data_IF_594628824180
#
_entry.id   IF_594628824180
#
_cell.length_a   1.000
_cell.length_b   1.000
_cell.length_c   1.000
_cell.angle_alpha   90.00
_cell.angle_beta   90.00
_cell.angle_gamma   90.00
#
_symmetry.space_group_name_H-M   'P 1'
#
loop_
_entity.id
_entity.type
_entity.pdbx_description
1 polymer ?
#
# COMPACT_ATOMS: atom_id res chain seq x y z
N UNK A 1 -1.09 22.33 -5.58
CA UNK A 1 -0.98 21.36 -4.90
C UNK A 1 0.44 20.72 -4.44
N UNK A 2 1.06 21.35 -2.85
CA UNK A 2 2.64 20.59 -2.58
C UNK A 2 3.11 19.19 -3.08
N UNK A 3 4.33 18.92 -3.70
CA UNK A 3 4.69 17.81 -4.27
C UNK A 3 4.55 16.89 -2.71
N UNK A 4 4.83 17.05 -1.59
CA UNK A 4 4.70 16.30 -0.47
C UNK A 4 2.88 15.63 -0.23
N UNK A 5 2.04 16.07 -0.56
CA UNK A 5 0.80 15.92 -0.64
C UNK A 5 0.80 14.52 -1.59
N UNK A 6 1.04 14.53 -3.02
CA UNK A 6 1.03 13.34 -3.86
C UNK A 6 2.03 12.65 -3.32
N UNK A 7 3.54 12.34 -2.50
CA UNK A 7 4.17 11.61 -2.18
C UNK A 7 3.34 10.80 -1.23
N UNK A 8 2.61 11.71 -0.17
CA UNK A 8 1.72 10.76 1.03
C UNK A 8 0.60 10.41 0.31
N UNK A 9 -0.13 10.59 -0.82
CA UNK A 9 -1.43 9.93 -1.34
C UNK A 9 -1.11 8.43 -1.15
N UNK A 10 -0.50 7.87 -1.34
CA UNK A 10 -0.84 6.54 -1.99
C UNK A 10 -1.32 5.49 -0.88
N UNK A 11 -0.11 6.22 0.50
CA UNK A 11 -0.56 5.63 1.99
C UNK A 11 -1.31 6.05 2.66
N UNK A 12 -1.74 7.58 2.36
CA UNK A 12 -3.31 7.69 2.88
C UNK A 12 -4.42 7.09 2.43
N UNK A 13 -4.21 6.59 1.50
CA UNK A 13 -5.37 6.14 0.89
C UNK A 13 -5.62 4.71 0.93
N UNK A 14 -4.29 4.08 1.50
CA UNK A 14 -4.36 2.59 1.75
C UNK A 14 -4.87 2.50 3.18
N UNK A 15 -4.49 3.65 3.74
CA UNK A 15 -4.91 3.78 5.27
C UNK A 15 -6.31 4.16 5.70
N UNK A 16 -6.76 4.88 4.69
CA UNK A 16 -8.28 4.97 4.59
C UNK A 16 -9.50 4.54 4.25
N UNK A 17 -8.51 3.48 3.51
CA UNK A 17 -9.27 2.12 2.83
C UNK A 17 -9.07 0.77 3.95
N UNK A 18 -8.09 0.78 4.63
CA UNK A 18 -8.10 -0.03 5.84
C UNK A 18 -8.73 -0.04 7.19
N UNK A 19 -8.97 1.80 7.16
CA UNK A 19 -9.75 2.11 8.54
C UNK A 19 -11.60 1.88 8.11
N UNK A 20 -11.84 2.14 6.56
CA UNK A 20 -13.41 1.80 6.14
C UNK A 20 -13.47 0.53 6.47
N UNK A 21 -12.59 -0.50 6.13
CA UNK A 21 -12.89 -2.02 5.86
C UNK A 21 -13.02 -2.03 7.36
N UNK A 22 -11.88 -1.54 8.12
CA UNK A 22 -12.46 -1.90 9.70
C UNK A 22 -14.41 -1.78 10.52
N UNK A 23 -14.52 -0.55 9.99
CA UNK A 23 -15.73 -0.02 10.32
C UNK A 23 -16.84 -0.59 9.38
N UNK A 24 -16.90 -1.30 8.23
CA UNK A 24 -17.86 -1.51 7.58
C UNK A 24 -18.13 -2.52 7.83
N UNK A 25 -18.08 -3.45 8.45
CA UNK A 25 -18.04 -5.00 9.69
C UNK A 25 -18.84 -6.08 8.57
N UNK A 26 -18.57 -5.47 6.57
CA UNK A 26 -18.76 -6.24 5.98
C UNK A 26 -17.84 -7.36 5.24
N UNK A 27 -18.20 -8.87 5.11
CA UNK A 27 -17.77 -9.65 4.68
C UNK A 27 -16.84 -9.76 3.33
N UNK A 28 -17.10 -8.35 2.51
CA UNK A 28 -16.61 -8.27 1.20
C UNK A 28 -15.57 -7.40 1.79
N UNK A 29 -15.57 -6.22 2.92
CA UNK A 29 -14.24 -5.55 2.46
C UNK A 29 -12.79 -6.17 2.77
N UNK A 30 -12.44 -7.46 3.19
CA UNK A 30 -11.15 -8.04 2.66
C UNK A 30 -10.55 -8.04 0.89
N UNK A 31 -11.96 -7.81 -0.01
CA UNK A 31 -11.59 -7.97 -1.40
C UNK A 31 -11.13 -6.39 -1.36
N UNK A 32 -11.52 -5.29 -1.37
CA UNK A 32 -11.07 -3.92 -1.32
C UNK A 32 -9.93 -4.10 -1.10
N UNK A 33 -9.49 -4.05 0.23
CA UNK A 33 -8.09 -3.86 1.20
C UNK A 33 -7.03 -4.84 0.08
N UNK A 34 -7.48 -5.65 -0.44
CA UNK A 34 -6.85 -6.99 -1.44
C UNK A 34 -6.73 -5.69 -3.05
N UNK A 35 -7.75 -5.58 -3.21
CA UNK A 35 -7.64 -4.91 -4.71
C UNK A 35 -6.88 -3.38 -4.62
N UNK A 36 -6.88 -2.95 -3.45
CA UNK A 36 -6.25 -1.51 -3.62
C UNK A 36 -4.32 -2.14 -3.48
N UNK A 37 -4.18 -2.81 -2.51
CA UNK A 37 -2.83 -3.51 -2.65
C UNK A 37 -2.51 -3.57 -3.91
N UNK A 38 -3.21 -4.48 -4.48
CA UNK A 38 -2.70 -5.12 -5.83
C UNK A 38 -2.42 -3.64 -7.09
N UNK A 39 -3.13 -2.28 -6.63
CA UNK A 39 -3.04 -1.35 -7.37
C UNK A 39 -1.82 -0.47 -6.91
N UNK A 40 -1.55 -0.53 -5.93
CA UNK A 40 -0.43 -0.16 -5.32
C UNK A 40 0.65 -0.86 -5.97
N UNK A 41 0.87 -2.43 -5.17
CA UNK A 41 2.07 -3.23 -6.55
C UNK A 41 2.21 -2.38 -7.76
N UNK A 42 1.06 -3.03 -8.60
CA UNK A 42 1.33 -2.10 -9.87
C UNK A 42 1.71 -0.70 -9.75
N UNK A 43 1.08 0.19 -9.42
CA UNK A 43 1.82 1.75 -9.30
C UNK A 43 3.21 1.35 -9.08
N UNK A 44 4.22 0.68 -7.73
CA UNK A 44 5.42 0.60 -8.05
C UNK A 44 5.76 0.22 -9.07
N UNK A 45 5.57 -0.90 -9.61
CA UNK A 45 6.36 -1.68 -10.81
C UNK A 45 6.46 -0.40 -12.00
N UNK A 46 5.40 0.52 -12.30
CA UNK A 46 5.60 1.55 -13.27
C UNK A 46 6.79 2.31 -12.93
N UNK A 47 6.59 3.10 -11.30
CA UNK A 47 7.56 3.73 -10.95
C UNK A 47 8.71 3.40 -11.08
N UNK A 48 8.75 2.31 -10.46
CA UNK A 48 9.96 1.61 -11.21
C UNK A 48 10.76 1.75 -12.00
N UNK A 49 10.01 0.87 -13.06
CA UNK A 49 10.21 1.09 -14.27
C UNK A 49 10.80 2.44 -15.00
N UNK A 50 9.79 3.59 -15.09
CA UNK A 50 10.60 4.63 -14.88
C UNK A 50 11.39 5.31 -14.35
N UNK A 51 12.08 5.03 -13.05
CA UNK A 51 13.07 5.30 -12.50
C UNK A 51 14.20 4.66 -12.97
N UNK A 52 13.71 3.31 -13.86
CA UNK A 52 15.17 2.84 -14.24
C UNK A 52 15.42 3.10 -15.47
N UNK A 53 14.05 3.23 -16.44
CA UNK A 53 14.76 3.92 -17.83
C UNK A 53 14.71 5.26 -17.98
N UNK A 54 14.46 5.92 -16.99
CA UNK A 54 14.60 7.28 -16.96
C UNK A 54 16.06 7.91 -16.66
N UNK A 55 16.65 8.22 -17.49
CA UNK A 55 18.26 9.23 -17.71
C UNK A 55 18.62 9.42 -16.16
N UNK A 56 19.90 9.89 -15.90
CA UNK A 56 20.09 10.64 -14.87
C UNK A 56 18.86 11.85 -14.40
N UNK A 57 18.49 12.86 -15.35
CA UNK A 57 17.89 14.21 -15.46
C UNK A 57 16.04 13.51 -14.88
N UNK A 58 15.88 12.40 -15.04
CA UNK A 58 14.38 12.05 -14.87
C UNK A 58 13.92 12.40 -13.30
N UNK A 59 13.52 13.38 -12.94
CA UNK A 59 12.99 13.85 -11.79
C UNK A 59 12.55 13.40 -11.11
N UNK A 60 13.26 12.59 -10.07
CA UNK A 60 13.78 11.73 -9.04
C UNK A 60 12.30 11.10 -8.43
N UNK A 61 11.69 10.23 -8.87
CA UNK A 61 10.58 9.15 -8.16
C UNK A 61 10.50 8.62 -7.05
N UNK A 62 11.61 8.55 -7.12
CA UNK A 62 11.89 7.70 -5.58
C UNK A 62 11.02 8.21 -4.02
N UNK A 63 11.19 9.59 -3.83
CA UNK A 63 9.66 9.68 -3.06
C UNK A 63 8.52 9.04 -2.72
N UNK A 64 8.00 8.61 -4.66
CA UNK A 64 6.99 8.76 -4.72
C UNK A 64 6.80 6.81 -4.55
N UNK A 65 7.71 6.14 -5.00
CA UNK A 65 8.35 4.78 -4.67
C UNK A 65 8.08 4.52 -3.60
N UNK A 66 9.05 5.59 -2.81
CA UNK A 66 8.77 5.01 -0.95
C UNK A 66 7.63 4.85 -0.83
N UNK A 67 6.66 6.50 -0.59
CA UNK A 67 5.47 6.47 -0.48
C UNK A 67 4.12 5.01 -0.77
N UNK A 68 4.46 4.62 -2.08
CA UNK A 68 3.89 3.55 -2.94
C UNK A 68 4.20 2.38 -1.90
N UNK A 69 5.45 1.93 -1.59
CA UNK A 69 6.17 0.62 -1.42
C UNK A 69 5.71 0.44 0.27
N UNK A 70 5.46 1.56 1.08
CA UNK A 70 5.22 1.57 2.37
C UNK A 70 4.03 0.77 2.63
N UNK A 71 2.66 0.43 2.18
CA UNK A 71 1.45 -0.27 2.52
C UNK A 71 2.02 -1.56 1.68
N UNK A 72 2.58 -1.82 1.07
CA UNK A 72 3.20 -3.41 0.29
C UNK A 72 4.00 -4.07 1.79
N UNK A 73 4.75 -3.10 1.95
CA UNK A 73 5.27 -3.23 3.11
C UNK A 73 5.02 -3.90 4.26
N UNK A 74 4.20 -2.74 4.89
CA UNK A 74 3.16 -3.50 6.13
C UNK A 74 2.68 -4.61 5.72
N UNK A 75 1.80 -4.61 4.09
CA UNK A 75 1.14 -5.69 4.35
C UNK A 75 2.08 -7.51 4.15
N UNK A 76 3.08 -6.80 3.75
CA UNK A 76 3.94 -8.30 4.37
C UNK A 76 4.46 -8.43 5.22
N UNK A 77 4.74 -7.41 5.90
CA UNK A 77 5.23 -7.68 7.53
C UNK A 77 3.78 -8.50 8.73
N UNK A 78 2.55 -7.59 8.20
CA UNK A 78 1.37 -8.42 8.41
C UNK A 78 1.03 -10.01 7.90
N UNK A 79 1.32 -10.34 6.82
CA UNK A 79 1.70 -11.55 6.47
C UNK A 79 2.59 -12.73 6.84
N UNK A 80 4.00 -12.22 7.36
CA UNK A 80 4.92 -12.59 7.80
C UNK A 80 4.91 -13.19 9.51
N UNK A 81 4.22 -11.89 9.77
CA UNK A 81 3.45 -12.22 11.67
C UNK A 81 2.48 -12.82 11.64
N UNK A 82 1.45 -13.32 10.83
CA UNK A 82 0.25 -13.78 10.71
C UNK A 82 1.34 -15.39 10.11
N UNK A 83 2.02 -15.43 9.63
CA UNK A 83 2.93 -16.87 9.36
C UNK A 83 3.27 -17.48 10.38
N UNK A 84 4.10 -16.64 11.04
CA UNK A 84 4.46 -17.15 12.56
C UNK A 84 3.76 -16.96 13.98
N UNK A 85 2.54 -17.46 13.45
CA UNK A 85 1.30 -16.71 14.65
C UNK A 85 0.85 -16.04 15.40
N UNK A 86 2.03 -15.28 15.10
CA UNK A 86 2.12 -13.81 16.36
C UNK A 86 1.16 -12.82 16.40
N UNK A 87 0.15 -13.23 14.93
CA UNK A 87 -1.05 -11.92 15.02
C UNK A 87 -1.98 -12.91 13.90
N UNK A 88 -3.45 -12.59 14.14
CA UNK A 88 -4.29 -13.09 13.50
C UNK A 88 -4.52 -11.57 12.25
N UNK A 89 -4.35 -12.57 11.29
CA UNK A 89 -3.82 -11.07 9.57
C UNK A 89 -5.11 -10.93 9.61
N UNK A 90 -6.56 -11.54 9.66
CA UNK A 90 -7.77 -11.22 9.67
C UNK A 90 -7.87 -10.05 10.52
N UNK A 91 -7.71 -10.29 11.33
CA UNK A 91 -7.90 -9.65 12.80
C UNK A 91 -6.99 -8.09 12.69
N UNK A 92 -6.40 -8.01 11.49
CA UNK A 92 -5.03 -6.99 11.56
C UNK A 92 -5.36 -6.36 10.32
N UNK A 93 -5.41 -6.47 9.65
CA UNK A 93 -6.22 -6.18 7.85
C UNK A 93 -7.55 -5.76 7.92
N UNK A 94 -8.04 -6.22 9.06
CA UNK A 94 -9.39 -5.63 9.16
C UNK A 94 -9.89 -5.97 8.46
N UNK A 95 -10.28 -7.88 8.50
CA UNK A 95 -11.14 -8.64 8.28
C UNK A 95 -11.41 -9.42 9.93
N UNK A 96 -12.76 -9.42 9.86
CA UNK A 96 -13.66 -9.74 11.02
C UNK A 96 -14.83 -10.63 10.53
#
# INVERSE_FOLDING_TARGET
MSPRVLMAAPAAVFAAVVIAARLSGNDKSPFLVLLVLGLLALLLLVLLGVAWLGGPDASKPWPLIAGTALPLAYAGLVVLLARAQLIDPLNWLGLR
#
